data_IF_016236218398
#
_entry.id   IF_016236218398
#
_cell.length_a   1.000
_cell.length_b   1.000
_cell.length_c   1.000
_cell.angle_alpha   90.00
_cell.angle_beta   90.00
_cell.angle_gamma   90.00
#
_symmetry.space_group_name_H-M   'P 1'
#
loop_
_entity.id
_entity.type
_entity.pdbx_description
1 polymer ?
#
# COMPACT_ATOMS: atom_id res chain seq x y z
N UNK A 1 10.00 7.64 -29.18
CA UNK A 1 9.65 5.61 -29.61
C UNK A 1 10.12 4.84 -28.32
N UNK A 2 10.92 4.72 -27.12
CA UNK A 2 10.40 3.99 -26.48
C UNK A 2 9.81 4.10 -25.35
N UNK A 3 8.79 5.24 -25.37
CA UNK A 3 7.69 5.18 -24.52
C UNK A 3 6.26 4.64 -24.76
N UNK A 4 6.40 5.02 -26.32
CA UNK A 4 5.01 4.22 -27.19
C UNK A 4 5.11 2.63 -27.12
N UNK A 5 5.94 1.96 -27.22
CA UNK A 5 6.11 0.66 -27.31
C UNK A 5 5.78 -0.17 -25.49
N UNK A 6 6.19 0.67 -24.74
CA UNK A 6 6.28 0.71 -23.25
C UNK A 6 4.59 0.65 -22.96
N UNK A 7 4.04 1.83 -23.37
CA UNK A 7 2.57 1.70 -22.87
C UNK A 7 1.76 0.85 -23.77
N UNK A 8 2.30 0.14 -25.03
CA UNK A 8 1.29 -0.57 -25.34
C UNK A 8 1.25 -2.01 -24.94
N UNK A 9 2.96 -2.44 -24.35
CA UNK A 9 2.77 -3.00 -23.53
C UNK A 9 2.20 -3.18 -22.16
N UNK A 10 2.04 -1.98 -21.52
CA UNK A 10 0.98 -1.72 -20.00
C UNK A 10 -0.15 -1.90 -20.46
N UNK A 11 -0.81 -1.54 -21.60
CA UNK A 11 -2.49 -1.74 -21.72
C UNK A 11 -2.44 -3.31 -22.14
N UNK A 12 -2.12 -3.72 -22.39
CA UNK A 12 -1.94 -5.05 -23.14
C UNK A 12 -1.65 -6.43 -21.45
N UNK A 13 -0.60 -5.45 -20.81
CA UNK A 13 -0.88 -6.58 -19.34
C UNK A 13 -2.26 -6.29 -18.76
N UNK A 14 -2.51 -4.93 -18.93
CA UNK A 14 -4.20 -4.67 -18.36
C UNK A 14 -5.35 -5.36 -18.25
N UNK A 15 -5.32 -5.51 -19.71
CA UNK A 15 -6.44 -6.27 -20.58
C UNK A 15 -6.66 -7.74 -19.45
N UNK A 16 -5.03 -8.50 -19.86
CA UNK A 16 -5.26 -9.78 -19.08
C UNK A 16 -5.78 -9.89 -17.72
N UNK A 17 -5.00 -8.53 -16.89
CA UNK A 17 -5.62 -8.54 -15.55
C UNK A 17 -7.23 -8.41 -15.39
N UNK A 18 -7.45 -8.09 -16.01
CA UNK A 18 -9.11 -7.85 -15.87
C UNK A 18 -9.96 -9.49 -16.26
N UNK A 19 -9.49 -10.03 -16.38
CA UNK A 19 -9.97 -11.63 -16.41
C UNK A 19 -9.25 -12.17 -15.13
N UNK A 20 -8.39 -12.04 -14.46
CA UNK A 20 -7.91 -12.64 -13.44
C UNK A 20 -8.55 -11.58 -11.73
N UNK A 21 -9.46 -10.37 -11.81
CA UNK A 21 -10.41 -9.95 -11.21
C UNK A 21 -11.80 -10.48 -11.39
N UNK A 22 -12.15 -11.47 -11.77
CA UNK A 22 -13.07 -12.28 -11.62
C UNK A 22 -13.89 -12.66 -10.19
N UNK A 23 -13.09 -13.41 -9.49
CA UNK A 23 -13.20 -13.34 -8.04
C UNK A 23 -13.65 -12.38 -7.18
N UNK A 24 -12.37 -11.28 -7.50
CA UNK A 24 -12.79 -10.03 -6.80
C UNK A 24 -14.16 -9.10 -6.64
N UNK A 25 -14.52 -9.48 -8.43
CA UNK A 25 -15.85 -9.06 -8.88
C UNK A 25 -17.50 -9.48 -7.83
N UNK A 26 -16.85 -11.11 -8.09
CA UNK A 26 -18.05 -11.94 -6.69
C UNK A 26 -17.91 -11.41 -5.65
N UNK A 27 -16.81 -11.42 -5.01
CA UNK A 27 -16.63 -10.96 -3.67
C UNK A 27 -17.53 -9.95 -3.53
N UNK A 28 -17.14 -8.60 -3.92
CA UNK A 28 -17.48 -7.31 -3.93
C UNK A 28 -18.92 -7.35 -3.84
N UNK A 29 -19.56 -7.98 -4.91
CA UNK A 29 -21.15 -8.10 -4.74
C UNK A 29 -21.87 -8.74 -3.67
N UNK A 30 -21.04 -9.39 -3.07
CA UNK A 30 -21.70 -10.51 -1.83
C UNK A 30 -21.23 -10.01 -0.03
N UNK A 31 -19.95 -9.38 -0.18
CA UNK A 31 -19.31 -9.05 0.71
C UNK A 31 -19.14 -7.37 1.35
N UNK A 32 -19.71 -7.33 2.23
CA UNK A 32 -19.26 -5.89 2.81
C UNK A 32 -17.96 -5.64 2.93
N UNK A 33 -17.75 -4.22 3.01
CA UNK A 33 -16.40 -3.82 4.13
C UNK A 33 -16.49 -3.33 4.99
N UNK A 34 -15.64 -4.37 6.24
CA UNK A 34 -15.46 -5.02 7.18
C UNK A 34 -14.85 -3.92 8.32
N UNK A 35 -15.37 -3.62 8.74
CA UNK A 35 -15.02 -2.07 9.84
C UNK A 35 -14.24 -3.08 10.78
N UNK A 36 -12.87 -2.08 11.42
CA UNK A 36 -12.33 -2.61 11.63
C UNK A 36 -10.77 -3.35 11.11
N UNK A 37 -11.47 -3.64 10.11
CA UNK A 37 -10.34 -5.45 9.56
C UNK A 37 -9.05 -4.57 8.95
N UNK A 38 -7.73 -4.50 9.26
CA UNK A 38 -7.07 -3.86 8.63
C UNK A 38 -5.67 -4.97 7.91
N UNK A 39 -5.93 -4.33 7.00
CA UNK A 39 -4.44 -5.56 5.75
C UNK A 39 -3.05 -4.71 5.89
N UNK A 40 -2.60 -5.20 6.31
CA UNK A 40 -0.90 -4.49 6.00
C UNK A 40 0.03 -5.04 5.14
N UNK A 41 0.88 -4.44 4.51
CA UNK A 41 2.10 -5.05 4.02
C UNK A 41 3.09 -3.99 3.36
N UNK A 42 4.59 -4.32 3.92
CA UNK A 42 5.60 -3.42 3.33
C UNK A 42 6.64 -3.84 2.03
N UNK A 43 7.29 -3.59 1.67
CA UNK A 43 8.05 -3.82 0.49
C UNK A 43 7.57 -4.50 -0.37
N UNK A 44 6.57 -4.75 -1.17
CA UNK A 44 5.71 -5.51 -2.33
C UNK A 44 5.42 -6.88 -1.79
N UNK A 45 4.90 -6.91 -0.66
CA UNK A 45 4.58 -7.93 0.44
C UNK A 45 5.76 -8.79 0.88
N UNK A 46 6.63 -8.32 0.85
CA UNK A 46 8.51 -9.24 1.18
C UNK A 46 8.69 -9.68 2.66
N UNK A 47 7.87 -8.53 3.41
CA UNK A 47 8.73 -8.42 4.97
C UNK A 47 7.59 -7.78 6.07
N UNK A 48 8.27 -8.23 6.87
CA UNK A 48 7.71 -8.07 7.98
C UNK A 48 8.32 -6.82 8.59
N UNK A 49 8.35 -5.47 8.11
CA UNK A 49 9.04 -4.52 8.56
C UNK A 49 8.37 -2.55 8.50
N UNK A 50 9.82 -1.95 9.00
CA UNK A 50 9.56 -0.45 8.72
C UNK A 50 7.84 0.30 9.00
N UNK A 51 7.46 1.29 8.85
CA UNK A 51 6.25 1.94 9.53
C UNK A 51 5.03 1.06 9.67
N UNK A 52 4.90 0.15 8.61
CA UNK A 52 3.62 -0.72 8.97
C UNK A 52 3.85 -1.55 9.78
N UNK A 53 5.07 -2.16 10.25
CA UNK A 53 5.14 -3.08 11.42
C UNK A 53 5.37 -2.49 12.82
N UNK A 54 5.35 -1.13 12.89
CA UNK A 54 5.53 -0.42 14.24
C UNK A 54 4.48 0.10 14.78
N UNK A 55 3.65 0.67 13.50
CA UNK A 55 2.23 1.17 13.59
C UNK A 55 1.42 -0.11 14.18
N UNK A 56 1.28 -1.29 13.35
CA UNK A 56 0.67 -2.68 13.97
C UNK A 56 0.99 -2.85 14.70
N UNK A 57 2.22 -2.94 15.42
CA UNK A 57 2.54 -3.15 17.04
C UNK A 57 1.80 -2.21 17.77
N UNK A 58 1.77 -1.40 18.08
CA UNK A 58 1.49 0.04 18.72
C UNK A 58 -0.19 -0.30 18.42
N UNK A 59 -0.63 -0.54 17.54
CA UNK A 59 -2.10 -0.27 17.11
C UNK A 59 -2.46 -2.17 19.00
N UNK A 60 -1.91 -2.95 18.35
CA UNK A 60 -1.62 -4.86 19.45
C UNK A 60 -1.81 -4.04 21.04
N UNK A 61 -0.82 -3.79 21.19
CA UNK A 61 -0.06 -3.09 22.48
C UNK A 61 -1.52 -2.42 23.02
N UNK A 62 -2.01 -1.05 22.78
CA UNK A 62 -3.17 -0.42 22.88
C UNK A 62 -4.77 -0.33 23.07
N UNK A 63 -4.74 -2.02 22.86
CA UNK A 63 -6.14 -2.83 22.99
C UNK A 63 -6.81 -2.30 21.82
N UNK A 64 -6.73 -2.23 20.69
CA UNK A 64 -7.42 -1.54 19.66
C UNK A 64 -8.44 -2.86 19.44
N UNK A 65 -9.93 -2.52 18.74
CA UNK A 65 -10.49 -3.62 18.39
C UNK A 65 -10.12 -3.71 16.98
N UNK A 66 -9.24 -3.75 16.63
CA UNK A 66 -8.60 -3.61 14.98
C UNK A 66 -8.20 -5.48 15.23
N UNK A 67 -8.99 -5.75 13.92
CA UNK A 67 -8.91 -7.37 13.19
C UNK A 67 -7.08 -7.52 12.00
N UNK A 68 -6.38 -7.34 12.40
CA UNK A 68 -4.73 -7.03 11.76
C UNK A 68 -4.71 -8.23 11.04
N UNK A 69 -4.24 -8.23 9.79
CA UNK A 69 -3.77 -9.21 8.29
C UNK A 69 -2.30 -8.61 7.95
N UNK A 70 -1.20 -9.14 8.16
CA UNK A 70 -0.43 -9.55 7.23
C UNK A 70 -0.39 -10.72 6.24
N UNK A 71 -0.11 -9.18 5.32
CA UNK A 71 0.21 -9.96 3.34
C UNK A 71 1.57 -10.22 3.39
N UNK A 72 1.97 -11.81 3.01
CA UNK A 72 3.26 -12.27 2.34
C UNK A 72 2.95 -12.45 1.25
N UNK A 73 4.16 -12.41 0.51
CA UNK A 73 4.38 -13.10 -0.55
C UNK A 73 5.43 -14.14 -0.79
N UNK A 74 5.26 -15.43 -1.34
CA UNK A 74 6.79 -16.09 -0.87
C UNK A 74 6.86 -16.77 0.21
N UNK A 75 7.71 -17.34 0.38
CA UNK A 75 8.04 -17.92 1.78
C UNK A 75 9.00 -16.94 2.54
N UNK A 76 8.55 -16.49 3.20
CA UNK A 76 8.94 -15.65 4.23
C UNK A 76 8.61 -15.96 5.31
N UNK A 77 10.69 -15.51 6.63
CA UNK A 77 10.12 -15.86 7.76
C UNK A 77 9.18 -15.02 8.37
N UNK A 78 7.43 -15.93 9.22
CA UNK A 78 7.32 -14.93 9.88
C UNK A 78 7.25 -15.10 11.31
N UNK A 79 8.23 -15.90 11.76
CA UNK A 79 8.71 -16.41 13.04
C UNK A 79 8.69 -14.83 14.50
N UNK A 80 8.89 -13.88 13.74
CA UNK A 80 9.21 -12.37 14.16
C UNK A 80 7.70 -11.32 14.44
N UNK A 81 6.89 -12.56 13.78
CA UNK A 81 4.94 -11.56 13.77
C UNK A 81 4.42 -11.65 15.27
N UNK A 82 3.65 -11.32 15.59
CA UNK A 82 3.47 -11.32 16.75
C UNK A 82 1.84 -12.16 16.41
N UNK A 83 1.82 -13.26 17.32
CA UNK A 83 0.26 -13.93 17.23
C UNK A 83 -0.61 -13.44 16.70
N UNK A 84 -1.11 -12.39 17.46
CA UNK A 84 -2.46 -11.57 17.29
C UNK A 84 -2.90 -11.27 15.84
N UNK A 85 -1.29 -11.49 15.53
CA UNK A 85 -1.91 -10.77 13.57
C UNK A 85 -1.42 -12.15 12.54
N UNK A 86 -3.00 -11.97 11.68
CA UNK A 86 -2.98 -12.89 10.95
C UNK A 86 -2.50 -12.97 9.86
N UNK A 87 -1.15 -13.83 9.51
CA UNK A 87 -0.11 -14.08 8.12
C UNK A 87 -0.95 -14.52 7.30
N UNK A 88 -1.37 -14.06 5.78
CA UNK A 88 -2.00 -14.02 4.89
C UNK A 88 -0.90 -14.35 3.64
N UNK A 89 -1.09 -15.36 2.88
CA UNK A 89 -0.56 -15.53 1.94
C UNK A 89 -0.79 -14.42 0.27
N UNK A 90 -0.29 -13.88 -0.33
CA UNK A 90 -0.51 -13.17 -1.30
C UNK A 90 -1.24 -14.30 -2.56
N UNK A 91 -2.00 -13.77 -3.12
CA UNK A 91 -3.44 -14.30 -3.90
C UNK A 91 -3.92 -15.63 -3.90
N UNK A 92 -3.90 -15.73 -1.87
CA UNK A 92 -4.62 -16.88 -1.37
C UNK A 92 -5.97 -16.14 -1.55
N UNK A 93 -7.10 -17.31 -1.10
CA UNK A 93 -8.73 -17.26 -1.35
C UNK A 93 -8.64 -15.89 -0.49
N UNK A 94 -8.08 -16.06 1.02
CA UNK A 94 -8.09 -15.40 2.05
C UNK A 94 -7.84 -13.83 1.36
N UNK A 95 -6.37 -14.09 0.99
CA UNK A 95 -6.23 -12.47 0.33
C UNK A 95 -7.26 -11.52 -0.65
N UNK A 96 -7.75 -12.72 -1.78
CA UNK A 96 -9.23 -11.64 -2.37
C UNK A 96 -10.18 -11.53 -1.75
N UNK A 97 -10.18 -12.23 -0.33
CA UNK A 97 -11.70 -11.64 0.39
C UNK A 97 -11.33 -10.49 1.16
N UNK A 98 -9.80 -10.62 1.73
CA UNK A 98 -9.32 -9.07 2.32
C UNK A 98 -8.98 -8.06 1.48
N UNK A 99 -8.54 -7.91 0.45
CA UNK A 99 -8.33 -6.92 -0.78
C UNK A 99 -9.89 -6.61 -1.15
N UNK A 100 -10.78 -6.96 -0.74
CA UNK A 100 -12.40 -6.51 -1.06
C UNK A 100 -13.06 -5.97 0.13
N UNK A 101 -12.76 -6.84 1.67
CA UNK A 101 -13.14 -6.56 2.44
C UNK A 101 -12.84 -5.24 3.49
N UNK A 102 -11.46 -5.48 3.17
CA UNK A 102 -10.67 -4.78 4.56
C UNK A 102 -11.14 -3.21 4.35
N UNK A 103 -11.28 -2.69 5.79
CA UNK A 103 -11.56 -1.43 5.99
C UNK A 103 -10.09 -0.12 5.61
N UNK A 104 -8.95 -0.76 6.18
CA UNK A 104 -8.07 -0.22 5.90
C UNK A 104 -6.67 -0.36 5.30
N UNK A 105 -6.29 -0.22 4.54
CA UNK A 105 -5.03 -0.54 3.74
C UNK A 105 -3.77 0.28 4.32
N UNK A 106 -2.68 -0.63 4.88
CA UNK A 106 -1.46 0.04 5.78
C UNK A 106 -0.23 -0.27 4.52
N UNK A 107 0.46 0.38 4.07
CA UNK A 107 1.98 0.22 3.75
C UNK A 107 3.25 1.33 3.15
N UNK A 108 4.16 1.31 2.78
CA UNK A 108 5.43 1.25 3.05
C UNK A 108 5.81 2.04 1.59
N UNK A 109 5.85 1.24 1.01
CA UNK A 109 5.54 1.68 -0.70
C UNK A 109 4.94 1.92 -1.78
N UNK A 110 5.32 2.30 -2.67
CA UNK A 110 3.92 2.62 -4.07
C UNK A 110 3.55 1.48 -4.44
N UNK A 111 2.19 1.41 -4.39
CA UNK A 111 0.71 0.09 -4.99
C UNK A 111 0.51 0.09 -6.13
N UNK A 112 0.25 -1.04 -6.78
CA UNK A 112 -0.25 -1.20 -8.30
C UNK A 112 -1.64 -1.60 -7.73
N UNK A 113 -2.72 -1.13 -7.76
CA UNK A 113 -4.30 -1.62 -7.53
C UNK A 113 -4.18 -2.35 -8.61
N UNK A 114 -4.07 -2.73 -9.61
CA UNK A 114 -4.41 -3.40 -10.52
C UNK A 114 -3.68 -4.82 -10.68
N UNK A 115 -2.17 -4.75 -10.10
CA UNK A 115 -1.50 -5.77 -9.87
C UNK A 115 -1.82 -6.49 -8.44
N UNK A 116 -2.52 -5.76 -7.58
CA UNK A 116 -2.76 -6.60 -6.18
C UNK A 116 -4.28 -6.69 -6.21
N UNK A 117 -5.20 -6.50 -7.57
CA UNK A 117 -6.84 -7.11 -7.85
C UNK A 117 -7.27 -5.97 -6.73
N UNK A 118 -6.75 -4.78 -6.44
CA UNK A 118 -7.88 -3.94 -5.61
C UNK A 118 -8.63 -2.82 -6.47
N UNK A 119 -9.64 -2.73 -6.10
CA UNK A 119 -10.38 -1.35 -6.73
C UNK A 119 -11.05 -1.10 -5.16
N UNK A 120 -10.79 0.37 -4.94
CA UNK A 120 -11.01 0.95 -3.77
C UNK A 120 -12.47 0.90 -3.73
N UNK A 121 -13.05 0.77 -2.69
CA UNK A 121 -14.66 0.83 -2.79
C UNK A 121 -15.17 1.73 -1.38
N UNK A 122 -16.11 2.50 -1.81
CA UNK A 122 -16.65 3.31 -0.63
C UNK A 122 -16.32 2.48 1.00
N UNK A 123 -16.06 3.38 1.84
CA UNK A 123 -15.86 2.61 3.45
C UNK A 123 -14.14 2.12 3.55
N UNK A 124 -13.54 1.75 2.23
CA UNK A 124 -11.54 1.61 2.36
C UNK A 124 -11.34 2.52 2.64
N UNK A 125 -10.22 2.89 3.27
CA UNK A 125 -9.26 3.62 3.14
C UNK A 125 -7.42 3.42 3.24
N UNK A 126 -6.85 3.70 2.49
CA UNK A 126 -6.03 3.79 2.23
C UNK A 126 -4.15 4.62 2.72
N UNK A 127 -4.18 4.27 3.62
CA UNK A 127 -2.66 4.93 4.57
C UNK A 127 -1.20 4.78 3.58
N UNK A 128 -0.83 5.41 3.26
CA UNK A 128 1.04 5.35 2.56
C UNK A 128 1.89 5.97 4.07
N UNK A 129 2.48 4.98 4.64
CA UNK A 129 3.02 5.48 5.55
C UNK A 129 5.03 5.75 4.68
N UNK A 130 5.19 5.85 3.79
CA UNK A 130 6.02 5.89 2.94
C UNK A 130 7.27 5.07 4.11
N UNK A 131 8.86 4.99 3.13
CA UNK A 131 9.80 4.31 3.90
C UNK A 131 11.03 5.18 3.97
N UNK A 132 10.94 6.20 3.55
CA UNK A 132 12.24 7.21 3.39
C UNK A 132 11.71 8.62 4.10
N UNK A 133 12.61 8.64 5.30
CA UNK A 133 12.29 10.20 5.95
C UNK A 133 12.85 11.43 5.17
N UNK A 134 14.18 10.97 4.35
CA UNK A 134 14.57 12.62 3.33
C UNK A 134 15.11 11.38 1.75
N UNK A 135 15.09 12.19 1.32
CA UNK A 135 15.22 12.03 -0.16
C UNK A 135 16.92 12.38 -0.27
N UNK A 136 17.95 11.46 -0.33
CA UNK A 136 19.07 11.91 -0.46
C UNK A 136 19.64 11.35 -2.12
N UNK A 137 18.48 11.24 -2.98
CA UNK A 137 18.34 10.73 -4.46
C UNK A 137 17.30 11.84 -5.28
N UNK A 138 17.03 12.40 -6.52
CA UNK A 138 15.86 12.46 -7.03
C UNK A 138 14.81 11.01 -7.14
N UNK A 139 13.65 11.24 -6.59
CA UNK A 139 12.26 10.46 -6.64
C UNK A 139 11.48 11.29 -7.09
N UNK A 140 10.56 10.42 -7.60
CA UNK A 140 9.31 10.60 -8.05
C UNK A 140 9.19 11.73 -9.11
N UNK A 141 8.26 12.88 -9.09
CA UNK A 141 8.86 13.61 -10.38
C UNK A 141 10.03 14.64 -10.65
N UNK A 142 11.07 14.68 -9.52
CA UNK A 142 12.25 14.92 -9.64
C UNK A 142 12.85 13.95 -10.92
N UNK A 143 12.18 12.71 -10.79
CA UNK A 143 13.44 11.35 -11.62
C UNK A 143 12.18 11.38 -12.78
N UNK A 144 11.17 11.99 -12.86
CA UNK A 144 10.35 11.77 -13.94
C UNK A 144 11.06 11.46 -15.41
N UNK A 145 11.96 12.01 -15.98
CA UNK A 145 12.61 11.89 -16.88
C UNK A 145 13.56 10.13 -16.83
N UNK A 146 13.83 10.00 -15.93
CA UNK A 146 14.52 8.38 -15.76
C UNK A 146 13.51 7.58 -15.51
N UNK A 147 12.29 7.77 -14.67
CA UNK A 147 11.32 6.63 -14.59
C UNK A 147 11.14 6.03 -15.48
N UNK A 148 10.87 4.52 -15.63
CA UNK A 148 10.05 4.00 -16.60
C UNK A 148 8.58 4.19 -16.84
N UNK A 149 7.98 4.51 -17.96
CA UNK A 149 6.31 4.87 -18.15
C UNK A 149 5.21 3.46 -17.29
N UNK A 150 5.59 2.53 -17.18
CA UNK A 150 5.09 1.57 -16.23
C UNK A 150 4.86 2.05 -14.47
N UNK A 151 5.60 2.33 -14.12
CA UNK A 151 6.38 3.08 -12.55
C UNK A 151 5.50 4.35 -12.60
N UNK A 152 5.52 5.55 -13.27
CA UNK A 152 4.90 6.41 -13.40
C UNK A 152 3.22 6.08 -13.58
N UNK A 153 2.80 5.66 -14.37
CA UNK A 153 1.35 5.24 -14.56
C UNK A 153 0.95 4.47 -13.40
N UNK A 154 1.67 3.62 -12.21
CA UNK A 154 1.33 3.14 -11.11
C UNK A 154 1.59 4.26 -10.16
N UNK A 155 2.57 5.13 -9.86
CA UNK A 155 2.48 6.04 -8.83
C UNK A 155 1.42 7.05 -9.09
N UNK A 156 1.55 7.99 -10.30
CA UNK A 156 0.19 8.53 -10.37
C UNK A 156 -1.47 7.82 -10.35
N UNK A 157 -1.88 6.31 -10.12
CA UNK A 157 -2.71 5.69 -9.78
C UNK A 157 -2.99 5.58 -8.30
N UNK A 158 -1.34 5.09 -7.84
CA UNK A 158 -1.18 5.28 -6.05
C UNK A 158 -1.61 6.18 -5.68
N UNK A 159 -1.35 7.25 -6.20
CA UNK A 159 -1.32 8.56 -5.60
C UNK A 159 -3.02 9.16 -5.04
N UNK A 160 -3.43 8.78 -6.80
CA UNK A 160 -5.47 8.83 -6.54
C UNK A 160 -5.90 8.03 -5.78
N UNK A 161 -5.67 7.03 -5.33
CA UNK A 161 -6.21 6.48 -4.85
C UNK A 161 -5.74 6.25 -3.08
N UNK A 162 -4.83 7.00 -2.76
CA UNK A 162 -4.49 7.17 -1.53
C UNK A 162 -5.14 8.50 -0.73
N UNK A 163 -5.97 7.96 0.35
CA UNK A 163 -6.38 8.78 1.61
C UNK A 163 -5.44 9.60 2.15
N UNK A 164 -4.62 9.20 3.08
CA UNK A 164 -3.55 9.47 3.70
C UNK A 164 -2.28 9.19 3.31
N UNK A 165 -1.64 10.43 3.42
CA UNK A 165 0.17 10.05 3.62
C UNK A 165 0.40 10.17 4.84
N UNK A 166 1.93 10.07 5.62
CA UNK A 166 1.76 10.03 6.93
C UNK A 166 4.24 11.05 6.57
N UNK A 167 3.92 11.89 7.42
CA UNK A 167 4.92 12.71 6.91
C UNK A 167 5.67 12.62 8.68
N UNK A 168 6.94 12.62 8.78
CA UNK A 168 7.43 13.08 9.76
C UNK A 168 8.58 14.38 10.37
N UNK A 169 8.34 15.07 9.10
CA UNK A 169 9.25 16.60 9.24
C UNK A 169 8.71 17.12 8.47
N UNK A 170 9.08 18.84 8.64
CA UNK A 170 8.34 19.57 7.76
C UNK A 170 9.01 19.65 6.25
N UNK A 171 10.33 18.72 5.80
CA UNK A 171 11.29 18.50 4.51
C UNK A 171 10.07 17.29 3.86
N UNK A 172 9.98 15.95 4.52
CA UNK A 172 9.06 15.01 4.16
C UNK A 172 7.72 15.22 3.54
N UNK A 173 7.30 16.96 4.55
CA UNK A 173 5.92 16.74 4.24
C UNK A 173 5.84 17.77 2.55
N UNK A 174 6.88 18.40 2.76
CA UNK A 174 6.98 19.82 1.58
C UNK A 174 7.20 18.63 -0.06
N UNK A 175 8.09 17.52 0.86
CA UNK A 175 8.87 16.39 -0.66
C UNK A 175 7.11 15.80 -1.36
N UNK A 176 6.60 14.75 -0.40
CA UNK A 176 5.07 14.77 -0.43
C UNK A 176 4.28 15.14 -1.60
N UNK A 177 4.02 16.87 -0.68
CA UNK A 177 3.03 17.29 -1.63
C UNK A 177 3.60 17.89 -3.09
N UNK A 178 4.91 18.07 -3.08
CA UNK A 178 5.13 18.53 -4.45
C UNK A 178 5.50 17.68 -5.30
N UNK A 179 6.28 16.18 -4.95
CA UNK A 179 6.98 15.56 -5.83
C UNK A 179 6.29 14.12 -6.12
N UNK A 180 5.24 13.70 -5.24
CA UNK A 180 4.56 12.42 -5.25
C UNK A 180 3.29 12.82 -5.96
N UNK A 181 2.62 13.59 -6.59
CA UNK A 181 1.55 13.91 -7.65
C UNK A 181 0.34 13.50 -6.48
N UNK A 182 0.45 13.84 -5.49
CA UNK A 182 -0.49 13.49 -4.24
C UNK A 182 -1.50 15.09 -3.97
N UNK A 183 -2.27 15.28 -4.02
CA UNK A 183 -3.31 16.28 -3.34
C UNK A 183 -4.12 16.24 -2.50
N UNK A 184 -3.85 15.08 -1.50
CA UNK A 184 -4.48 14.82 -0.45
C UNK A 184 -4.14 15.14 1.07
N UNK A 185 -4.82 14.48 2.30
CA UNK A 185 -4.54 15.10 3.67
C UNK A 185 -3.04 14.24 3.52
N UNK A 186 -1.94 15.39 4.07
CA UNK A 186 -0.71 15.00 4.96
C UNK A 186 -0.65 14.90 6.32
N UNK A 187 -0.72 13.52 7.20
CA UNK A 187 -0.50 13.55 8.74
C UNK A 187 0.54 13.71 9.34
N UNK A 188 1.38 15.29 9.58
CA UNK A 188 2.69 15.35 9.68
C UNK A 188 2.59 15.67 11.16
N UNK A 189 2.97 13.98 11.75
CA UNK A 189 2.72 13.89 13.55
C UNK A 189 4.01 12.92 13.80
N UNK A 190 5.02 12.45 13.11
CA UNK A 190 5.78 11.52 12.92
C UNK A 190 5.71 10.36 12.29
N UNK A 191 6.84 9.51 11.96
CA UNK A 191 6.99 8.20 11.51
C UNK A 191 7.33 7.07 12.56
N UNK A 192 6.32 5.90 12.28
CA UNK A 192 6.04 5.02 13.37
C UNK A 192 7.22 4.31 14.21
N UNK A 193 7.85 3.99 12.72
CA UNK A 193 9.12 3.31 13.04
C UNK A 193 10.03 3.94 13.80
N UNK A 194 9.87 5.23 14.04
CA UNK A 194 10.84 6.02 15.15
C UNK A 194 11.13 6.45 16.46
N UNK A 195 9.27 5.81 16.70
CA UNK A 195 8.50 5.77 18.11
C UNK A 195 9.75 5.11 19.11
N UNK A 196 10.44 4.29 19.03
CA UNK A 196 11.31 3.41 19.32
C UNK A 196 12.55 4.23 20.41
N UNK A 197 12.49 5.52 19.46
CA UNK A 197 13.85 6.45 20.05
C UNK A 197 13.22 7.08 21.33
N UNK A 198 11.56 7.12 21.21
CA UNK A 198 10.93 7.91 23.01
C UNK A 198 10.83 6.92 23.55
#
# INVERSE_FOLDING_TARGET
MKRTGQAFGWYINRIGKLFGNIPSFFIRLFLPVRKGTVMCWSYDFKQYSCNPRYLTEYLLENNTEFEIFWVFRGNVDTSGVDKRIKCVRYKSLQYYILVNTAEFFITNARTDPYRIYWHKRKGQKYVMLWHGGVALKRIEKDAEDQLSYSYLKKAKIDSKVCDLMVSGCRFQTSLLKEKFWYDGEILAKGIPRNDVFF
#
